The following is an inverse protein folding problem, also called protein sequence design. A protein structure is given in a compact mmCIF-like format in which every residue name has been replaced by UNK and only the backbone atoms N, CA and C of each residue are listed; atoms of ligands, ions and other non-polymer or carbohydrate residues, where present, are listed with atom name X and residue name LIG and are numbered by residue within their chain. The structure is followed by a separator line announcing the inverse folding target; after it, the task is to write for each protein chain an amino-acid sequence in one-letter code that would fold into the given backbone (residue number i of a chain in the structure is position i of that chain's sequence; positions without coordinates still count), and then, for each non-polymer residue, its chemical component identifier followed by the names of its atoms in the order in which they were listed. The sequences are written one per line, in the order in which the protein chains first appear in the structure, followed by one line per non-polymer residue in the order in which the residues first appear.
data_IF_779815085445
#
_entry.id   IF_779815085445
#
_cell.length_a   1.000
_cell.length_b   1.000
_cell.length_c   1.000
_cell.angle_alpha   90.00
_cell.angle_beta   90.00
_cell.angle_gamma   90.00
#
_symmetry.space_group_name_H-M   'P 1'
#
loop_
_entity.id
_entity.type
_entity.pdbx_description
1 polymer ?
#
# COMPACT_ATOMS: atom_id res chain seq x y z
N UNK A 1 9.47 2.93 -9.43
CA UNK A 1 7.91 2.38 -8.62
C UNK A 1 6.82 2.81 -9.83
N UNK A 2 5.62 2.01 -9.98
CA UNK A 2 4.64 2.38 -11.05
C UNK A 2 3.53 3.22 -11.01
N UNK A 3 3.74 3.68 -9.57
CA UNK A 3 2.88 4.91 -9.20
C UNK A 3 3.55 5.79 -7.79
N UNK A 4 3.52 6.95 -8.06
CA UNK A 4 3.65 7.66 -7.54
C UNK A 4 2.93 8.95 -5.44
N UNK A 5 2.14 8.28 -5.84
CA UNK A 5 1.45 8.60 -4.58
C UNK A 5 1.93 7.59 -3.32
N UNK A 6 2.06 7.98 -2.26
CA UNK A 6 2.52 7.72 -1.40
C UNK A 6 1.49 7.18 -0.09
N UNK A 7 1.94 5.89 0.65
CA UNK A 7 1.04 5.22 1.29
C UNK A 7 0.02 5.91 2.36
N UNK A 8 0.88 6.91 2.77
CA UNK A 8 0.45 7.85 3.93
C UNK A 8 -0.96 8.86 3.75
N UNK A 9 -0.42 9.12 2.13
CA UNK A 9 -1.76 10.24 1.61
C UNK A 9 -3.01 9.50 1.03
N UNK A 10 -3.35 8.40 1.56
CA UNK A 10 -4.07 7.59 1.56
C UNK A 10 -4.85 8.12 2.70
N UNK A 11 -6.61 7.85 2.31
CA UNK A 11 -7.71 8.55 3.31
C UNK A 11 -8.31 6.98 3.76
N UNK A 12 -7.40 6.74 4.90
CA UNK A 12 -8.23 5.73 5.33
C UNK A 12 -9.84 5.82 6.38
N UNK A 13 -10.62 4.27 5.91
CA UNK A 13 -11.59 4.52 6.50
C UNK A 13 -12.13 2.96 6.97
N UNK A 14 -12.80 2.92 8.38
CA UNK A 14 -13.42 1.53 8.66
C UNK A 14 -13.96 0.40 7.17
N UNK A 15 -13.87 -0.56 7.46
CA UNK A 15 -14.26 -1.40 6.62
C UNK A 15 -13.89 -0.82 4.87
N UNK A 16 -12.88 -0.08 4.72
CA UNK A 16 -11.67 -0.42 3.56
C UNK A 16 -10.83 -1.92 3.10
N UNK A 17 -10.98 -2.19 1.89
CA UNK A 17 -10.25 -2.93 1.20
C UNK A 17 -8.41 -2.88 1.35
N UNK A 18 -7.82 -3.60 1.74
CA UNK A 18 -6.20 -3.61 1.56
C UNK A 18 -5.53 -4.79 0.40
N UNK A 19 -5.62 -4.16 -1.07
CA UNK A 19 -5.16 -5.19 -2.10
C UNK A 19 -3.95 -5.25 -2.39
N UNK A 20 -2.91 -6.41 -2.44
CA UNK A 20 -1.64 -6.33 -2.92
C UNK A 20 -1.67 -7.27 -3.73
N UNK A 21 -0.29 -7.11 -4.79
CA UNK A 21 -0.04 -7.92 -5.56
C UNK A 21 1.37 -9.11 -4.93
N UNK A 22 0.97 -9.71 -6.07
CA UNK A 22 2.08 -11.41 -5.73
C UNK A 22 3.31 -10.30 -5.70
N UNK A 23 4.17 -11.08 -4.56
CA UNK A 23 5.49 -10.38 -4.52
C UNK A 23 6.12 -10.21 -5.68
N UNK A 24 6.44 -11.39 -6.69
CA UNK A 24 7.39 -11.40 -7.70
C UNK A 24 6.71 -10.41 -8.97
N UNK A 25 5.61 -9.91 -9.23
CA UNK A 25 5.13 -9.74 -10.18
C UNK A 25 4.09 -8.34 -10.11
N UNK A 26 3.36 -8.07 -8.59
CA UNK A 26 3.24 -6.84 -8.10
C UNK A 26 1.35 -6.93 -8.51
N UNK A 27 0.79 -6.29 -8.82
CA UNK A 27 -0.63 -6.19 -8.83
C UNK A 27 -0.47 -6.24 -10.63
N UNK A 28 -1.92 -6.81 -11.08
CA UNK A 28 -2.14 -6.68 -12.61
C UNK A 28 -2.06 -5.45 -13.03
N UNK A 29 -1.37 -4.84 -14.08
CA UNK A 29 -1.45 -3.72 -15.36
C UNK A 29 -3.03 -3.31 -15.55
N UNK A 30 -4.15 -3.98 -15.68
CA UNK A 30 -4.93 -3.76 -15.83
C UNK A 30 -5.69 -3.49 -14.54
N UNK A 31 -5.57 -4.01 -13.36
CA UNK A 31 -6.03 -3.04 -12.41
C UNK A 31 -5.26 -1.71 -11.76
N UNK A 32 -3.89 -2.06 -11.50
CA UNK A 32 -3.28 -0.27 -11.87
C UNK A 32 -3.84 0.73 -12.30
N UNK A 33 -4.39 -0.03 -13.88
CA UNK A 33 -4.85 0.55 -15.03
C UNK A 33 -6.47 1.55 -14.08
N UNK A 34 -7.46 0.60 -13.91
CA UNK A 34 -8.28 0.98 -13.52
C UNK A 34 -8.31 1.67 -11.92
N UNK A 35 -7.89 1.40 -11.46
CA UNK A 35 -7.61 1.95 -10.07
C UNK A 35 -6.53 3.00 -9.71
N UNK A 36 -5.89 4.28 -10.76
CA UNK A 36 -4.85 4.79 -10.69
C UNK A 36 -4.86 5.53 -9.60
N UNK A 37 -6.23 6.19 -9.30
CA UNK A 37 -6.51 7.03 -8.70
C UNK A 37 -6.54 6.01 -6.87
N UNK A 38 -6.45 4.83 -6.81
CA UNK A 38 -6.61 4.42 -5.63
C UNK A 38 -5.17 3.67 -5.25
N UNK A 39 -4.18 3.85 -6.10
CA UNK A 39 -2.86 2.84 -6.01
C UNK A 39 -1.77 3.41 -5.08
N UNK A 40 -0.93 3.30 -4.21
CA UNK A 40 0.01 3.87 -3.24
C UNK A 40 1.31 3.09 -3.32
N UNK A 41 2.21 3.78 -3.41
CA UNK A 41 3.70 2.88 -2.82
C UNK A 41 4.53 3.19 -1.66
N UNK A 42 4.98 2.42 -1.04
CA UNK A 42 5.74 2.56 0.03
C UNK A 42 7.37 2.94 -0.26
N UNK A 43 7.39 4.15 0.19
CA UNK A 43 8.63 4.66 -0.53
C UNK A 43 10.03 4.08 -0.48
N UNK A 44 10.92 3.59 -1.00
CA UNK A 44 12.38 2.80 -0.76
C UNK A 44 13.61 4.07 -1.19
N UNK A 45 14.26 4.19 0.06
CA UNK A 45 15.49 5.20 -0.35
C UNK A 45 16.45 4.32 -1.02
N UNK A 46 16.77 2.48 -1.02
CA UNK A 46 17.72 2.24 -1.73
C UNK A 46 17.80 1.53 -2.67
N UNK A 47 18.28 2.49 -4.32
CA UNK A 47 17.70 1.93 -5.55
C UNK A 47 18.56 0.52 -5.56
N UNK A 48 19.18 0.19 -5.07
CA UNK A 48 19.71 -1.95 -4.75
C UNK A 48 18.72 -2.68 -4.49
N UNK A 49 17.40 -2.40 -3.67
CA UNK A 49 16.15 -2.85 -3.24
C UNK A 49 15.10 -2.71 -4.14
N UNK A 50 14.62 -3.66 -4.59
CA UNK A 50 13.47 -3.62 -5.74
C UNK A 50 12.30 -3.29 -4.96
N UNK A 51 12.01 -4.20 -3.90
CA UNK A 51 10.46 -3.79 -3.65
C UNK A 51 10.95 -4.71 -1.33
N UNK A 52 10.17 -4.06 -0.91
CA UNK A 52 10.16 -4.96 0.72
C UNK A 52 9.24 -6.08 0.28
N UNK A 53 9.32 -6.92 1.02
CA UNK A 53 8.96 -8.11 1.42
C UNK A 53 7.08 -7.68 1.23
N UNK A 54 5.92 -8.85 1.17
CA UNK A 54 4.72 -8.62 0.90
C UNK A 54 4.31 -8.30 2.00
N UNK A 55 4.74 -9.33 3.11
CA UNK A 55 4.37 -9.45 4.88
C UNK A 55 4.65 -7.87 5.34
N UNK A 56 6.03 -6.93 5.17
CA UNK A 56 6.22 -5.55 5.59
C UNK A 56 5.28 -5.24 5.21
N UNK A 57 5.18 -5.05 3.86
CA UNK A 57 4.73 -3.72 3.10
C UNK A 57 2.93 -3.80 3.33
N UNK A 58 2.25 -4.91 3.65
CA UNK A 58 1.19 -4.91 4.17
C UNK A 58 1.28 -4.56 5.85
N UNK A 59 2.08 -4.89 6.61
CA UNK A 59 1.95 -4.69 8.21
C UNK A 59 2.28 -3.08 7.94
N UNK A 60 3.09 -1.82 6.97
CA UNK A 60 2.97 -0.88 6.98
C UNK A 60 1.79 -0.38 6.73
N UNK A 61 1.34 -0.43 5.42
CA UNK A 61 0.04 -0.20 5.11
C UNK A 61 -1.30 -0.52 6.32
N UNK A 62 -1.08 -1.34 6.75
CA UNK A 62 -2.31 -1.78 7.72
C UNK A 62 -1.65 -0.68 9.20
N UNK A 63 -1.10 -1.03 9.69
CA UNK A 63 -0.33 0.24 11.03
C UNK A 63 -0.88 1.51 10.46
N UNK A 64 -0.74 1.85 9.14
CA UNK A 64 -1.51 3.70 8.80
C UNK A 64 -2.62 3.79 9.07
N UNK A 65 -3.21 2.28 8.41
CA UNK A 65 -4.57 2.46 8.64
C UNK A 65 -5.47 2.56 9.98
N UNK A 66 -4.80 2.14 10.95
CA UNK A 66 -4.90 1.73 11.83
C UNK A 66 -4.82 3.27 12.45
N UNK A 67 -3.72 3.72 12.39
CA UNK A 67 -3.70 4.96 12.90
C UNK A 67 -4.16 5.82 12.49
N UNK A 68 -4.76 6.46 11.21
CA UNK A 68 -5.49 7.34 10.77
C UNK A 68 -7.10 7.19 11.35
N UNK A 69 -7.64 5.48 11.31
CA UNK A 69 -8.73 5.49 11.84
C UNK A 69 -9.20 5.60 13.22
N UNK A 70 -8.00 5.59 13.83
CA UNK A 70 -7.64 5.64 15.60
C UNK A 70 -8.51 4.50 16.53
N UNK A 71 -8.40 3.62 15.70
CA UNK A 71 -8.80 2.19 16.52
C UNK A 71 -8.23 2.32 17.94
N UNK A 72 -9.68 2.63 18.64
CA UNK A 72 -9.62 2.96 20.39
C UNK A 72 -9.63 1.08 20.60
N UNK A 73 -8.32 0.90 21.48
CA UNK A 73 -8.46 -0.29 21.67
C UNK A 73 -9.39 -1.07 22.43
N UNK A 74 -9.78 -2.23 22.30
CA UNK A 74 -11.15 -2.88 22.96
C UNK A 74 -10.63 -2.78 24.71
#
# INVERSE_FOLDING_TARGET
TKVDRLYYEAQFRPGDYLIFGKETKGLPEEILALYRDRCYTVPMSNNHIRSLNLAMSAGIVLYEGLRQIRIKHP
#
